data_IF_665131888334
#
_entry.id   IF_665131888334
#
_cell.length_a   1.000
_cell.length_b   1.000
_cell.length_c   1.000
_cell.angle_alpha   90.00
_cell.angle_beta   90.00
_cell.angle_gamma   90.00
#
_symmetry.space_group_name_H-M   'P 1'
#
loop_
_entity.id
_entity.type
_entity.pdbx_description
1 polymer ?
#
# COMPACT_ATOMS: atom_id res chain seq x y z
N UNK A 1 45.93 -53.68 15.29
CA UNK A 1 44.74 -53.32 15.05
C UNK A 1 44.99 -51.71 14.95
N UNK A 2 44.89 -51.35 14.15
CA UNK A 2 44.63 -50.03 13.84
C UNK A 2 43.52 -49.09 13.93
N UNK A 3 43.44 -48.30 15.12
CA UNK A 3 42.01 -47.53 15.42
C UNK A 3 42.30 -46.37 14.89
N UNK A 4 41.73 -45.84 14.01
CA UNK A 4 41.57 -44.23 13.69
C UNK A 4 40.80 -43.92 14.76
N UNK A 5 40.88 -42.86 15.13
CA UNK A 5 40.44 -41.78 15.51
C UNK A 5 39.13 -40.76 14.35
N UNK A 6 38.14 -40.71 14.91
CA UNK A 6 37.38 -39.72 14.06
C UNK A 6 37.21 -38.32 13.67
N UNK A 7 37.16 -37.30 12.78
CA UNK A 7 37.14 -36.73 12.78
C UNK A 7 36.04 -35.67 13.44
N UNK A 8 36.92 -34.63 14.28
CA UNK A 8 35.48 -33.28 14.99
C UNK A 8 35.01 -32.61 13.72
N UNK A 9 33.33 -33.08 13.26
CA UNK A 9 32.87 -32.01 12.75
C UNK A 9 31.95 -30.77 13.88
N UNK A 10 32.69 -29.83 13.80
CA UNK A 10 32.56 -28.80 13.95
C UNK A 10 30.97 -28.42 13.55
N UNK A 11 29.93 -28.29 13.81
CA UNK A 11 29.00 -27.41 13.37
C UNK A 11 29.24 -26.45 12.82
N UNK A 12 29.18 -25.97 11.26
CA UNK A 12 28.71 -24.94 10.66
C UNK A 12 27.70 -24.49 11.79
N UNK A 13 27.48 -23.64 12.23
CA UNK A 13 26.25 -22.91 12.94
C UNK A 13 25.82 -21.74 11.13
N UNK A 14 25.47 -22.32 10.11
CA UNK A 14 24.60 -21.14 9.88
C UNK A 14 24.31 -20.51 10.69
N UNK A 15 24.66 -19.38 10.68
CA UNK A 15 23.81 -18.41 11.08
C UNK A 15 22.94 -17.81 10.27
N UNK A 16 21.77 -18.71 9.73
CA UNK A 16 20.73 -18.28 9.37
C UNK A 16 20.20 -17.16 9.34
N UNK A 17 20.79 -15.88 9.14
CA UNK A 17 20.17 -14.41 8.87
C UNK A 17 18.12 -14.50 8.67
N UNK A 18 17.82 -14.56 9.92
CA UNK A 18 16.11 -14.71 9.93
C UNK A 18 16.07 -13.21 10.07
N UNK A 19 16.52 -12.02 8.58
CA UNK A 19 15.75 -10.84 8.48
C UNK A 19 14.34 -11.86 8.00
N UNK A 20 13.39 -11.92 9.03
CA UNK A 20 11.70 -12.13 9.24
C UNK A 20 10.98 -10.89 8.14
N UNK A 21 10.70 -10.96 7.12
CA UNK A 21 9.42 -10.48 6.76
C UNK A 21 8.70 -9.09 7.57
N UNK A 22 9.02 -8.16 6.92
CA UNK A 22 7.52 -6.91 7.32
C UNK A 22 6.32 -7.42 7.57
N UNK A 23 5.24 -7.20 8.24
CA UNK A 23 3.77 -7.53 7.73
C UNK A 23 3.43 -6.88 7.36
N UNK A 24 2.67 -7.66 5.98
CA UNK A 24 1.83 -6.78 5.06
C UNK A 24 0.70 -6.44 5.90
N UNK A 25 0.69 -4.94 6.22
CA UNK A 25 -0.21 -4.44 6.90
C UNK A 25 -0.88 -2.94 5.63
N UNK A 26 -2.40 -3.26 5.25
CA UNK A 26 -2.59 -2.33 4.53
C UNK A 26 -4.02 -1.46 6.10
N UNK A 27 -4.30 0.12 6.07
CA UNK A 27 -5.34 0.68 6.69
C UNK A 27 -6.26 1.36 5.54
N UNK A 28 -7.37 1.04 5.50
CA UNK A 28 -8.17 1.34 4.79
C UNK A 28 -9.02 2.10 5.11
N UNK A 29 -10.10 3.18 4.37
CA UNK A 29 -10.88 4.36 5.28
C UNK A 29 -11.83 4.95 4.39
N UNK A 30 -13.07 4.90 4.31
CA UNK A 30 -14.05 5.27 3.27
C UNK A 30 -14.10 6.83 3.34
N UNK A 31 -13.89 7.63 2.25
CA UNK A 31 -13.87 9.03 2.30
C UNK A 31 -15.48 9.71 2.33
N UNK A 32 -15.81 8.84 1.37
CA UNK A 32 -17.28 9.69 1.17
C UNK A 32 -18.54 9.29 2.45
N UNK A 33 -17.74 8.91 3.35
CA UNK A 33 -19.07 8.90 4.49
C UNK A 33 -18.42 10.26 5.63
N UNK A 34 -18.67 11.08 5.34
CA UNK A 34 -18.24 12.25 6.40
C UNK A 34 -19.52 12.59 7.29
N UNK A 35 -20.40 11.88 7.67
CA UNK A 35 -21.31 11.37 9.04
C UNK A 35 -20.09 10.21 9.42
N UNK A 36 -20.13 10.82 10.78
CA UNK A 36 -18.99 10.63 12.02
C UNK A 36 -19.66 9.08 12.19
N UNK A 37 -20.81 8.58 11.73
CA UNK A 37 -21.48 7.38 12.35
C UNK A 37 -21.38 6.43 11.27
N UNK A 38 -21.03 6.40 10.24
CA UNK A 38 -20.86 5.65 8.45
C UNK A 38 -19.20 5.52 8.36
N UNK A 39 -18.32 6.58 8.72
CA UNK A 39 -17.05 6.74 8.80
C UNK A 39 -16.39 4.82 9.54
N UNK A 40 -15.67 4.90 8.57
CA UNK A 40 -15.12 3.42 9.42
C UNK A 40 -13.61 3.49 8.86
N UNK A 41 -12.48 2.79 9.72
CA UNK A 41 -11.31 2.12 9.89
C UNK A 41 -11.20 1.17 9.93
N UNK A 42 -10.63 0.32 8.63
CA UNK A 42 -10.35 -1.01 8.48
C UNK A 42 -8.85 -1.10 8.07
N UNK A 43 -8.45 -2.19 8.84
CA UNK A 43 -6.69 -2.85 8.85
C UNK A 43 -7.02 -4.11 9.07
N UNK A 44 -6.16 -4.29 7.72
CA UNK A 44 -6.09 -5.81 7.28
C UNK A 44 -4.99 -6.34 6.98
N UNK A 45 -4.28 -6.98 7.63
CA UNK A 45 -2.97 -8.24 7.53
C UNK A 45 -2.91 -8.91 6.23
N UNK A 46 -2.19 -9.24 5.20
CA UNK A 46 -2.26 -10.21 4.36
C UNK A 46 -2.01 -11.63 4.72
N UNK A 47 -1.27 -11.59 5.79
CA UNK A 47 -1.19 -13.13 6.24
C UNK A 47 -2.27 -12.91 7.58
N UNK A 48 -2.63 -14.26 7.54
CA UNK A 48 -3.71 -14.66 9.29
C UNK A 48 -2.64 -15.01 10.05
N UNK A 49 -2.51 -14.44 10.99
CA UNK A 49 -1.91 -15.17 12.34
C UNK A 49 -2.08 -16.15 12.29
N UNK A 50 -0.90 -17.01 12.17
CA UNK A 50 -1.15 -18.80 12.45
C UNK A 50 -1.95 -18.94 13.49
N UNK A 51 -2.68 -19.60 13.46
CA UNK A 51 -4.00 -19.64 14.88
C UNK A 51 -4.60 -21.02 14.44
N UNK A 52 -4.12 -22.16 14.72
CA UNK A 52 -4.26 -23.05 15.63
C UNK A 52 -3.28 -23.89 16.80
N UNK A 53 -3.38 -23.78 17.93
CA UNK A 53 -2.37 -24.07 19.34
C UNK A 53 -1.69 -22.84 20.05
N UNK A 54 -0.89 -23.53 20.41
CA UNK A 54 -0.69 -22.82 22.21
C UNK A 54 1.20 -21.91 21.47
N UNK A 55 1.02 -21.70 20.07
CA UNK A 55 2.62 -20.86 18.85
C UNK A 55 1.48 -19.48 19.10
N UNK A 56 0.14 -19.29 19.20
CA UNK A 56 -0.20 -18.09 18.72
C UNK A 56 0.51 -16.93 19.35
N UNK A 57 1.42 -16.48 19.26
CA UNK A 57 2.98 -15.50 19.43
C UNK A 57 2.46 -14.49 18.90
N UNK A 58 1.24 -14.29 17.94
CA UNK A 58 1.26 -12.45 17.89
C UNK A 58 0.18 -11.73 18.27
N UNK A 59 0.66 -10.62 18.64
CA UNK A 59 -0.60 -9.65 19.59
C UNK A 59 -1.45 -9.79 18.34
N UNK A 60 -3.30 -9.27 18.30
CA UNK A 60 -4.42 -9.08 17.18
C UNK A 60 -4.01 -7.47 17.21
N UNK A 61 -3.95 -7.18 15.49
CA UNK A 61 -4.40 -5.97 14.72
C UNK A 61 -4.88 -4.92 16.14
N UNK A 62 -4.05 -4.00 16.44
CA UNK A 62 -4.04 -3.00 16.90
C UNK A 62 -4.56 -1.38 15.97
N UNK A 63 -5.64 -0.75 16.39
CA UNK A 63 -6.16 0.54 15.57
C UNK A 63 -5.97 1.72 16.45
N UNK A 64 -5.27 2.46 17.03
CA UNK A 64 -4.91 3.46 17.93
C UNK A 64 -4.99 5.01 17.47
N UNK A 65 -5.55 5.73 17.74
CA UNK A 65 -5.73 7.19 17.62
C UNK A 65 -4.80 7.85 18.60
N UNK A 66 -3.90 8.83 17.68
CA UNK A 66 -2.75 9.53 18.51
C UNK A 66 -3.46 11.05 18.76
N UNK A 67 -3.99 11.24 20.00
CA UNK A 67 -4.44 12.56 20.51
C UNK A 67 -3.62 13.52 21.05
N UNK A 68 -2.07 13.12 21.02
CA UNK A 68 -0.77 14.20 21.58
C UNK A 68 -0.51 15.36 20.08
N UNK A 69 -1.56 15.14 18.77
CA UNK A 69 -0.93 16.04 17.85
C UNK A 69 -2.53 17.05 17.45
N UNK A 70 -3.41 16.51 17.90
CA UNK A 70 -4.84 17.18 18.46
C UNK A 70 -5.41 16.48 19.21
N UNK A 71 -5.29 17.53 20.12
CA UNK A 71 -5.91 17.44 21.72
C UNK A 71 -7.37 17.62 21.50
N UNK A 72 -8.07 16.51 22.08
CA UNK A 72 -9.52 16.35 22.13
C UNK A 72 -9.65 16.59 23.57
N UNK A 73 -10.68 17.67 24.04
CA UNK A 73 -11.09 17.38 25.28
C UNK A 73 -11.31 15.91 26.24
N UNK A 74 -11.71 15.03 25.40
CA UNK A 74 -12.03 13.59 25.62
C UNK A 74 -11.09 12.93 24.88
N UNK A 75 -10.63 12.22 25.33
CA UNK A 75 -9.92 11.21 25.39
C UNK A 75 -10.52 10.11 24.55
N UNK A 76 -9.83 9.61 23.46
CA UNK A 76 -10.63 8.87 22.26
C UNK A 76 -11.16 7.51 22.33
N UNK A 77 -12.18 6.80 22.76
CA UNK A 77 -12.47 5.40 22.94
C UNK A 77 -13.19 4.91 21.76
N UNK A 78 -12.89 4.08 21.29
CA UNK A 78 -13.42 3.26 20.14
C UNK A 78 -14.83 2.92 20.05
N UNK A 79 -15.77 3.39 19.16
CA UNK A 79 -16.92 3.19 20.15
C UNK A 79 -17.48 1.81 19.52
N UNK A 80 -17.25 1.19 18.50
CA UNK A 80 -17.29 -0.40 18.09
C UNK A 80 -16.07 -1.01 17.19
N UNK A 81 -15.67 -2.14 18.01
CA UNK A 81 -14.54 -2.75 17.10
C UNK A 81 -15.08 -4.43 16.83
N UNK A 82 -15.09 -4.33 15.61
CA UNK A 82 -15.13 -5.73 14.89
C UNK A 82 -13.85 -6.42 14.43
N UNK A 83 -13.89 -7.92 14.78
CA UNK A 83 -12.96 -8.17 14.79
C UNK A 83 -13.10 -9.35 13.76
N UNK A 84 -12.70 -9.75 12.71
CA UNK A 84 -12.25 -10.90 11.86
C UNK A 84 -11.03 -11.74 11.86
N UNK A 85 -11.09 -12.79 12.28
CA UNK A 85 -9.93 -13.58 13.34
C UNK A 85 -8.76 -12.54 13.32
N UNK A 86 -7.45 -13.07 12.85
CA UNK A 86 -6.24 -12.14 13.67
C UNK A 86 -6.10 -11.20 12.68
N UNK A 87 -6.66 -11.35 11.33
CA UNK A 87 -5.84 -10.72 10.03
C UNK A 87 -6.95 -9.07 9.99
N UNK A 88 -7.98 -9.13 10.51
CA UNK A 88 -9.18 -8.16 10.34
C UNK A 88 -9.48 -7.34 11.32
N UNK A 89 -9.45 -5.79 11.83
CA UNK A 89 -9.80 -4.85 12.46
C UNK A 89 -10.70 -3.68 12.12
N UNK A 90 -11.81 -3.31 12.43
CA UNK A 90 -12.79 -2.71 12.22
C UNK A 90 -13.02 -1.81 12.98
N UNK A 91 -13.00 -0.52 12.81
CA UNK A 91 -13.86 0.48 13.72
C UNK A 91 -14.32 1.48 13.42
N UNK A 92 -15.74 1.65 13.58
CA UNK A 92 -16.96 1.92 13.02
C UNK A 92 -17.54 2.91 14.51
N UNK A 93 -18.89 4.00 14.60
CA UNK A 93 -19.64 4.41 15.16
C UNK A 93 -19.41 5.68 16.02
N UNK A 94 -18.32 6.56 14.88
CA UNK A 94 -17.81 7.91 15.59
C UNK A 94 -18.51 8.78 16.26
N UNK A 95 -18.95 9.59 17.00
CA UNK A 95 -19.79 10.35 18.05
C UNK A 95 -19.67 11.34 17.04
N UNK A 96 -19.01 12.03 16.87
CA UNK A 96 -19.10 13.69 16.64
C UNK A 96 -18.02 13.53 15.27
N UNK A 97 -18.01 15.07 14.29
CA UNK A 97 -17.62 15.20 13.31
C UNK A 97 -15.74 15.31 14.15
N UNK A 98 -16.03 15.69 15.30
CA UNK A 98 -14.16 15.90 15.73
C UNK A 98 -13.85 14.90 16.09
N UNK A 99 -14.21 13.41 16.25
CA UNK A 99 -13.51 12.24 16.81
C UNK A 99 -12.86 11.80 15.62
N UNK A 100 -13.36 12.02 14.18
CA UNK A 100 -12.54 12.20 13.35
C UNK A 100 -11.19 12.63 12.89
N UNK A 101 -10.99 13.76 13.30
CA UNK A 101 -10.05 14.67 13.04
C UNK A 101 -8.66 14.19 14.10
N UNK A 102 -7.55 14.10 13.39
CA UNK A 102 -6.54 13.42 13.71
C UNK A 102 -5.79 12.35 13.19
N UNK A 103 -4.60 11.65 13.62
CA UNK A 103 -4.27 10.67 13.16
C UNK A 103 -3.92 9.38 13.79
N UNK A 104 -4.86 8.52 12.95
CA UNK A 104 -5.13 7.10 13.20
C UNK A 104 -3.86 5.85 13.16
N UNK A 105 -3.41 5.15 13.49
CA UNK A 105 -2.53 4.16 13.21
C UNK A 105 -3.04 2.89 13.35
N UNK A 106 -2.47 2.08 12.31
CA UNK A 106 -2.76 0.30 12.55
C UNK A 106 -1.69 -0.57 13.31
N UNK A 107 -1.49 -1.30 13.82
CA UNK A 107 0.05 -1.91 14.13
C UNK A 107 -0.13 -3.05 14.05
N UNK A 108 0.86 -4.02 13.59
CA UNK A 108 0.74 -5.37 13.61
C UNK A 108 2.10 -5.73 13.31
N UNK A 109 1.87 -7.43 13.98
CA UNK A 109 3.57 -8.14 14.37
C UNK A 109 3.76 -8.28 15.52
N UNK A 110 4.92 -8.67 15.67
CA UNK A 110 5.35 -9.40 17.17
C UNK A 110 6.30 -8.92 17.32
N UNK A 111 6.80 -8.80 18.76
CA UNK A 111 8.39 -8.41 19.22
C UNK A 111 9.00 -7.18 18.78
N UNK A 112 10.15 -7.26 18.35
CA UNK A 112 10.41 -6.36 17.55
C UNK A 112 10.16 -5.52 16.15
N UNK A 113 9.28 -6.57 15.63
CA UNK A 113 9.11 -6.76 14.09
C UNK A 113 7.92 -6.34 13.97
N UNK A 114 7.32 -5.31 14.71
CA UNK A 114 5.90 -4.19 14.89
C UNK A 114 6.12 -3.61 13.17
N UNK A 115 5.03 -3.43 12.56
CA UNK A 115 4.69 -2.63 11.26
C UNK A 115 4.23 -1.62 11.90
N UNK A 116 3.59 -0.63 11.85
CA UNK A 116 2.91 0.86 11.69
C UNK A 116 2.58 1.26 10.46
N UNK A 117 1.29 1.48 10.42
CA UNK A 117 1.00 2.17 9.02
C UNK A 117 -0.35 3.24 9.78
N UNK A 118 0.45 4.81 9.18
CA UNK A 118 -0.43 5.58 9.42
C UNK A 118 -1.61 6.02 8.79
N UNK A 119 -2.36 6.67 9.58
CA UNK A 119 -3.56 7.06 8.47
C UNK A 119 -4.19 8.55 9.25
N UNK A 120 -3.88 10.01 8.25
CA UNK A 120 -4.37 11.53 8.98
C UNK A 120 -5.93 11.33 8.08
N UNK A 121 -6.88 11.71 9.02
CA UNK A 121 -7.73 12.23 8.50
C UNK A 121 -8.20 13.86 8.62
N UNK A 122 -8.32 14.25 7.10
CA UNK A 122 -8.41 16.32 7.46
C UNK A 122 -10.00 16.34 7.17
N UNK A 123 -10.90 17.22 8.51
CA UNK A 123 -12.46 17.31 8.04
C UNK A 123 -12.46 17.76 7.13
N UNK A 124 -13.68 17.46 6.08
CA UNK A 124 -14.25 17.77 4.85
C UNK A 124 -14.73 19.27 5.18
N UNK A 125 -14.89 19.89 6.06
CA UNK A 125 -15.35 21.64 6.76
C UNK A 125 -14.47 22.14 7.24
N UNK A 126 -13.15 21.66 7.20
CA UNK A 126 -11.74 22.55 7.26
C UNK A 126 -11.99 24.12 6.77
N UNK A 127 -11.15 24.88 6.78
CA UNK A 127 -10.76 25.78 6.51
C UNK A 127 -9.74 26.30 5.43
N UNK A 128 -8.73 25.19 5.64
CA UNK A 128 -7.94 24.84 4.87
C UNK A 128 -7.76 23.73 4.76
N UNK A 129 -7.40 23.17 3.12
CA UNK A 129 -7.22 21.39 2.60
C UNK A 129 -5.70 21.21 2.49
N UNK A 130 -5.27 20.31 2.53
CA UNK A 130 -4.15 19.89 2.07
C UNK A 130 -4.57 19.35 0.45
N UNK A 131 -3.63 19.73 -0.54
CA UNK A 131 -3.72 18.98 -1.71
C UNK A 131 -3.49 17.98 -1.91
N UNK A 132 -2.42 17.32 -1.07
CA UNK A 132 -2.03 16.05 -0.94
C UNK A 132 -1.73 15.77 0.67
N UNK A 133 -2.04 14.37 1.49
CA UNK A 133 -2.56 14.42 2.77
C UNK A 133 -0.81 13.85 2.71
N UNK A 134 -0.26 12.64 1.98
CA UNK A 134 0.79 12.11 2.73
C UNK A 134 1.77 12.63 1.38
N UNK A 135 3.45 13.43 1.59
CA UNK A 135 4.16 13.72 0.70
C UNK A 135 5.68 12.74 1.40
N UNK A 136 5.97 11.47 0.33
CA UNK A 136 7.04 11.14 0.36
C UNK A 136 8.38 11.68 -0.10
N UNK A 137 9.25 11.83 0.52
CA UNK A 137 10.54 12.44 -0.37
C UNK A 137 11.99 11.58 -0.19
N UNK A 138 12.80 11.89 -1.08
CA UNK A 138 14.05 11.93 -0.69
C UNK A 138 14.86 12.65 0.70
N UNK A 139 15.86 11.97 1.29
CA UNK A 139 16.92 12.67 2.01
C UNK A 139 17.24 13.68 0.93
N UNK A 140 17.47 14.78 1.53
CA UNK A 140 18.25 15.73 0.57
C UNK A 140 16.93 16.92 -0.04
N UNK A 141 16.15 16.22 -0.45
CA UNK A 141 15.17 17.03 -1.23
C UNK A 141 14.58 18.24 -0.47
N UNK A 142 13.89 19.21 -1.47
CA UNK A 142 12.77 19.62 -0.85
C UNK A 142 11.28 19.65 -0.55
N UNK A 143 10.94 19.29 0.35
CA UNK A 143 9.72 19.44 0.27
C UNK A 143 8.67 20.32 -0.14
N UNK A 144 7.79 20.01 -0.40
CA UNK A 144 6.28 21.24 -0.35
C UNK A 144 5.23 20.74 -0.23
N UNK A 145 4.65 21.58 1.02
CA UNK A 145 3.01 20.72 1.51
C UNK A 145 2.22 22.57 1.17
N UNK A 146 1.15 21.93 0.59
CA UNK A 146 0.48 22.96 0.12
C UNK A 146 -1.17 22.57 0.49
N UNK A 147 -1.53 24.12 1.50
CA UNK A 147 -2.70 24.13 2.00
C UNK A 147 -3.48 24.83 1.15
N UNK A 148 -4.74 23.89 0.31
CA UNK A 148 -5.84 25.06 -0.41
C UNK A 148 -6.13 25.54 0.75
N UNK A 149 -6.92 26.94 0.10
CA UNK A 149 -8.05 27.80 0.93
C UNK A 149 -9.21 27.47 0.54
N UNK A 150 -10.43 26.76 1.41
CA UNK A 150 -11.49 26.30 0.76
C UNK A 150 -12.28 27.80 1.86
N UNK A 151 -12.08 28.16 3.07
CA UNK A 151 -12.68 29.16 4.14
C UNK A 151 -11.86 30.31 4.14
N UNK A 152 -11.88 31.22 3.17
CA UNK A 152 -11.30 32.31 4.02
C UNK A 152 -10.95 32.69 5.40
N UNK A 153 -10.12 33.20 5.97
CA UNK A 153 -10.19 34.21 6.82
C UNK A 153 -9.16 35.25 7.02
N UNK A 154 -9.29 36.39 7.44
CA UNK A 154 -8.31 37.82 7.95
C UNK A 154 -7.55 37.78 8.82
N UNK A 155 -6.53 36.99 8.74
CA UNK A 155 -5.53 36.38 9.72
C UNK A 155 -4.91 35.88 8.88
N UNK A 156 -3.52 35.33 9.63
CA UNK A 156 -2.01 35.04 9.06
C UNK A 156 -2.30 33.35 9.12
N UNK A 157 -1.31 32.48 8.67
CA UNK A 157 -1.74 31.17 9.26
C UNK A 157 -0.35 30.31 9.73
N UNK A 158 -0.17 29.79 10.90
CA UNK A 158 0.17 29.15 11.53
C UNK A 158 0.41 27.43 11.10
N UNK A 159 1.78 27.24 10.76
CA UNK A 159 2.21 26.06 10.58
C UNK A 159 2.71 25.39 12.16
N UNK A 160 2.36 24.19 12.35
CA UNK A 160 2.63 23.35 13.12
C UNK A 160 3.25 21.95 12.80
N UNK A 161 4.39 21.62 13.47
CA UNK A 161 5.28 20.30 13.04
C UNK A 161 5.25 19.47 14.35
N UNK A 162 4.50 18.31 14.31
CA UNK A 162 3.99 17.09 15.24
C UNK A 162 3.27 17.89 16.75
N UNK A 163 2.54 18.71 16.12
CA UNK A 163 1.73 19.95 17.39
C UNK A 163 2.53 20.92 17.45
N UNK A 164 3.92 21.27 17.94
CA UNK A 164 4.85 22.06 18.41
C UNK A 164 4.63 23.32 17.19
N UNK A 165 4.54 24.52 17.20
CA UNK A 165 4.62 25.46 16.66
C UNK A 165 6.28 25.64 15.61
N UNK A 166 5.82 25.96 14.22
CA UNK A 166 6.90 25.71 13.57
C UNK A 166 7.52 27.15 12.93
N UNK A 167 6.19 27.59 12.21
CA UNK A 167 6.58 28.94 11.08
C UNK A 167 5.22 29.34 11.09
N UNK A 168 5.07 31.14 10.70
CA UNK A 168 3.79 31.68 10.50
C UNK A 168 4.10 32.57 9.29
N UNK A 169 3.09 31.80 8.16
CA UNK A 169 3.15 32.62 6.89
C UNK A 169 1.91 34.00 7.35
N UNK A 170 2.57 35.11 6.28
CA UNK A 170 1.41 36.02 6.47
C UNK A 170 0.23 35.67 5.03
N UNK A 171 -1.21 36.25 5.56
CA UNK A 171 -1.93 36.09 4.62
C UNK A 171 -1.93 36.55 3.63
N UNK A 172 -1.29 37.36 3.46
CA UNK A 172 -0.78 38.15 1.82
C UNK A 172 0.07 36.78 0.98
N UNK A 173 0.84 36.34 1.79
CA UNK A 173 1.56 35.31 1.10
C UNK A 173 0.88 34.39 0.39
N UNK A 174 -0.40 33.94 0.17
CA UNK A 174 -1.49 33.15 -0.22
C UNK A 174 -0.99 32.61 -2.05
N UNK A 175 -0.59 31.99 -2.63
CA UNK A 175 -0.47 32.20 -3.75
C UNK A 175 -1.30 31.43 -4.49
N UNK A 176 -2.08 31.83 -5.62
CA UNK A 176 -3.37 31.07 -6.29
C UNK A 176 -4.24 30.61 -5.32
N UNK A 177 -4.39 31.25 -4.22
CA UNK A 177 -5.49 30.59 -3.62
C UNK A 177 -4.91 28.87 -2.13
N UNK A 178 -3.41 29.04 -2.29
CA UNK A 178 -2.81 28.23 -1.57
C UNK A 178 -1.68 28.86 -0.81
N UNK A 179 -1.71 28.55 0.90
CA UNK A 179 -0.44 28.87 1.49
C UNK A 179 0.43 27.20 1.18
N UNK A 180 2.15 27.84 0.67
CA UNK A 180 2.82 26.82 0.28
C UNK A 180 4.09 26.90 1.58
N UNK A 181 4.09 25.98 2.26
CA UNK A 181 5.41 25.44 3.39
C UNK A 181 6.73 24.84 2.25
N UNK A 182 7.79 25.30 2.42
CA UNK A 182 9.08 25.14 1.69
C UNK A 182 9.65 24.60 2.92
N UNK A 183 10.07 23.20 2.58
CA UNK A 183 11.43 22.62 3.64
C UNK A 183 12.68 22.17 2.65
N UNK A 184 13.45 22.82 2.58
CA UNK A 184 14.65 22.60 1.91
C UNK A 184 15.61 21.62 2.44
N UNK A 185 16.31 20.61 2.02
CA UNK A 185 17.41 19.59 2.28
C UNK A 185 16.88 18.64 3.37
N UNK A 186 15.62 18.33 3.28
CA UNK A 186 15.64 17.56 4.62
C UNK A 186 15.90 16.29 4.71
N UNK A 187 15.90 15.70 5.88
CA UNK A 187 16.29 14.57 6.63
C UNK A 187 14.84 13.71 7.22
N UNK A 188 15.81 12.59 7.93
CA UNK A 188 14.57 11.62 8.28
C UNK A 188 14.05 12.16 9.40
N UNK A 189 14.34 13.21 10.37
CA UNK A 189 14.32 13.49 11.22
C UNK A 189 13.12 14.53 10.74
N UNK A 190 13.00 15.60 9.97
CA UNK A 190 11.76 16.15 9.05
C UNK A 190 10.43 14.86 9.29
N UNK A 191 10.68 13.77 9.10
CA UNK A 191 9.25 13.29 8.99
C UNK A 191 8.54 13.78 10.43
N UNK A 192 7.38 13.42 10.14
CA UNK A 192 5.96 13.88 10.98
C UNK A 192 4.86 14.36 10.35
N UNK A 193 3.92 14.89 11.34
CA UNK A 193 2.50 15.24 10.87
C UNK A 193 2.73 16.71 11.10
N UNK A 194 2.29 17.42 9.86
CA UNK A 194 2.74 19.01 9.67
C UNK A 194 0.53 19.43 9.42
N UNK A 195 0.83 20.41 10.02
CA UNK A 195 -0.32 21.03 9.98
C UNK A 195 -0.29 22.76 9.68
N UNK A 196 -1.55 23.25 9.27
CA UNK A 196 -1.87 24.20 8.46
C UNK A 196 -2.99 24.88 9.22
N UNK A 197 -3.22 25.89 10.09
CA UNK A 197 -4.39 26.58 10.46
C UNK A 197 -4.23 28.11 10.61
N UNK A 198 -5.42 28.47 10.40
CA UNK A 198 -6.05 30.14 10.69
C UNK A 198 -5.15 30.53 12.01
N UNK A 199 -4.87 31.70 12.21
CA UNK A 199 -4.48 32.47 13.48
C UNK A 199 -6.06 32.25 14.40
N UNK A 200 -5.89 32.25 15.87
CA UNK A 200 -7.58 32.18 16.40
C UNK A 200 -8.56 30.79 16.34
N UNK A 201 -8.15 30.34 14.99
CA UNK A 201 -9.03 28.97 14.19
C UNK A 201 -8.76 27.54 15.21
N UNK A 202 -9.77 27.04 15.66
CA UNK A 202 -9.84 25.86 15.98
C UNK A 202 -8.90 24.92 15.34
N UNK A 203 -7.87 23.93 15.87
CA UNK A 203 -7.04 23.34 14.97
C UNK A 203 -8.10 22.13 14.54
N UNK A 204 -9.06 21.37 14.69
CA UNK A 204 -9.94 20.81 14.35
C UNK A 204 -10.31 21.33 12.54
N UNK A 205 -10.11 22.37 12.10
CA UNK A 205 -10.56 22.97 10.88
C UNK A 205 -8.88 23.04 9.94
N UNK A 206 -7.74 22.62 10.45
CA UNK A 206 -6.55 22.27 9.86
C UNK A 206 -6.68 21.69 8.83
N UNK A 207 -5.33 21.73 7.63
CA UNK A 207 -5.17 20.69 7.02
C UNK A 207 -3.95 20.65 7.61
N UNK A 208 -4.06 19.32 7.32
CA UNK A 208 -2.61 17.92 8.31
C UNK A 208 -2.14 17.64 7.28
N UNK A 209 -0.84 17.61 6.95
CA UNK A 209 0.09 16.82 6.26
C UNK A 209 0.69 15.67 6.63
N UNK A 210 1.10 13.95 5.79
CA UNK A 210 2.18 13.54 6.74
C UNK A 210 3.57 13.90 6.01
N UNK A 211 4.31 13.87 6.12
CA UNK A 211 5.68 13.93 5.66
C UNK A 211 6.76 12.85 5.98
N UNK A 212 7.06 11.87 5.17
CA UNK A 212 8.15 10.83 5.41
C UNK A 212 8.81 11.09 3.66
N UNK A 213 10.04 11.08 4.86
CA UNK A 213 11.55 11.28 4.37
C UNK A 213 12.73 9.78 4.59
N UNK A 214 12.45 9.56 3.43
CA UNK A 214 13.78 8.20 2.82
C UNK A 214 14.91 8.65 3.78
N UNK A 215 15.39 7.44 4.56
CA UNK A 215 16.94 7.37 4.78
C UNK A 215 17.90 8.02 4.04
N UNK A 216 17.66 7.11 2.35
CA UNK A 216 18.45 7.53 1.19
C UNK A 216 18.10 8.59 0.76
N UNK A 217 18.92 9.03 -0.82
CA UNK A 217 18.41 9.81 -1.51
C UNK A 217 17.96 8.99 -2.70
N UNK A 218 17.21 9.79 -3.14
CA UNK A 218 16.28 9.13 -4.77
C UNK A 218 17.20 7.76 -5.78
N UNK A 219 16.60 6.72 -5.65
CA UNK A 219 17.53 5.57 -6.48
C UNK A 219 18.21 5.11 -5.60
N UNK A 220 18.42 4.92 -4.54
CA UNK A 220 19.45 4.45 -3.42
C UNK A 220 18.81 3.36 -2.17
N UNK A 221 18.93 2.58 -1.62
CA UNK A 221 19.03 1.85 -0.28
C UNK A 221 20.00 1.26 0.20
N UNK A 222 19.76 0.82 1.63
CA UNK A 222 21.36 0.01 2.85
C UNK A 222 21.35 0.60 3.45
N UNK A 223 22.01 0.32 4.98
CA UNK A 223 22.69 0.99 5.51
C UNK A 223 23.25 2.98 5.81
N UNK A 224 24.04 2.21 4.44
CA UNK A 224 24.86 3.08 4.28
C UNK A 224 24.42 4.09 2.54
N UNK A 225 23.25 3.79 2.35
CA UNK A 225 22.65 4.10 0.87
C UNK A 225 23.33 3.66 -0.46
N UNK A 226 24.33 2.61 -0.23
CA UNK A 226 25.25 2.12 -1.41
C UNK A 226 24.53 1.77 -2.65
N UNK A 227 23.26 0.78 -1.96
CA UNK A 227 22.70 -0.08 -2.91
C UNK A 227 22.30 0.27 -3.70
N UNK A 228 21.84 -0.19 -5.27
CA UNK A 228 20.39 0.37 -6.00
C UNK A 228 19.32 -0.16 -5.89
N UNK A 229 18.03 1.07 -5.95
CA UNK A 229 16.78 0.36 -6.13
C UNK A 229 16.43 -0.33 -7.21
N UNK A 230 16.16 -1.50 -7.41
CA UNK A 230 15.75 -2.01 -8.60
C UNK A 230 14.47 -1.62 -9.03
N UNK A 231 14.30 -0.44 -9.21
CA UNK A 231 13.23 0.35 -10.39
C UNK A 231 12.34 -0.51 -10.15
N UNK A 232 11.56 0.21 -8.95
CA UNK A 232 9.53 -0.18 -8.97
C UNK A 232 8.83 0.22 -9.50
N UNK A 233 8.06 0.08 -10.80
CA UNK A 233 6.88 0.33 -11.56
C UNK A 233 6.01 0.33 -10.96
N UNK A 234 4.96 1.28 -11.42
CA UNK A 234 3.96 1.57 -11.53
C UNK A 234 3.41 2.62 -10.74
N UNK A 235 4.50 2.99 -9.90
CA UNK A 235 4.48 4.03 -8.65
C UNK A 235 4.61 3.48 -7.08
N UNK A 236 5.51 2.37 -7.55
CA UNK A 236 5.67 1.45 -6.30
C UNK A 236 7.05 2.29 -5.55
N UNK A 237 7.38 2.20 -4.49
CA UNK A 237 8.06 3.20 -3.34
C UNK A 237 9.65 1.97 -3.03
N UNK A 238 10.50 2.11 -3.18
CA UNK A 238 11.79 1.36 -2.75
C UNK A 238 12.16 1.78 -1.52
N UNK A 239 11.68 0.45 -0.53
CA UNK A 239 11.87 0.31 0.98
C UNK A 239 13.39 0.90 1.41
N UNK A 240 14.27 2.12 2.10
CA UNK A 240 15.12 2.50 1.79
C UNK A 240 16.39 1.44 2.77
N UNK A 241 15.74 1.06 3.87
CA UNK A 241 16.13 -0.51 4.67
C UNK A 241 16.48 -1.58 4.10
N UNK A 242 15.99 -2.35 3.12
CA UNK A 242 16.46 -3.49 2.31
C UNK A 242 15.62 -3.87 1.16
N UNK A 243 15.62 -2.48 0.27
CA UNK A 243 15.29 -2.47 -1.07
C UNK A 243 14.20 -2.86 -1.74
N UNK A 244 13.32 -3.52 -0.84
CA UNK A 244 11.70 -4.16 -1.21
C UNK A 244 11.42 -3.06 -2.50
N UNK A 245 10.32 -2.78 -2.68
CA UNK A 245 9.49 -2.36 -3.38
C UNK A 245 7.60 -2.60 -2.67
N UNK A 246 7.51 -1.27 -2.39
CA UNK A 246 6.21 -1.11 -1.63
C UNK A 246 4.98 -1.07 -2.99
N UNK A 247 4.22 -1.78 -2.89
CA UNK A 247 3.25 -1.31 -4.37
C UNK A 247 2.36 -1.13 -3.84
N UNK A 248 2.11 -0.23 -4.67
CA UNK A 248 0.55 0.17 -4.77
C UNK A 248 -0.78 -0.22 -4.96
N UNK A 249 -2.18 0.08 -3.94
CA UNK A 249 -3.25 -0.61 -3.98
C UNK A 249 -3.64 -0.89 -5.74
N UNK A 250 -3.94 -2.41 -5.93
CA UNK A 250 -4.08 -2.66 -7.07
C UNK A 250 -3.01 -3.40 -8.49
N UNK A 251 -1.89 -3.66 -7.52
CA UNK A 251 -0.57 -3.87 -7.63
C UNK A 251 0.43 -4.81 -7.03
N UNK A 252 1.13 -5.59 -7.43
CA UNK A 252 2.11 -6.75 -6.75
C UNK A 252 3.37 -7.55 -8.09
N UNK A 253 3.96 -8.00 -7.01
CA UNK A 253 5.18 -8.66 -7.62
C UNK A 253 6.69 -7.84 -7.25
N UNK A 254 7.50 -8.67 -6.77
CA UNK A 254 8.93 -7.79 -6.27
C UNK A 254 9.08 -6.47 -6.82
N UNK A 255 9.17 -5.85 -8.45
CA UNK A 255 8.99 -4.56 -8.78
C UNK A 255 7.56 -4.49 -9.05
N UNK A 256 6.38 -4.52 -8.39
CA UNK A 256 5.10 -3.88 -8.47
C UNK A 256 4.61 -3.96 -10.25
N UNK A 257 5.21 -4.70 -10.64
CA UNK A 257 5.03 -5.29 -12.11
C UNK A 257 3.73 -5.77 -12.76
N UNK A 258 3.20 -6.38 -11.79
CA UNK A 258 1.68 -7.16 -11.91
C UNK A 258 0.39 -6.47 -11.32
N UNK A 259 -0.32 -6.59 -12.07
CA UNK A 259 -1.80 -5.33 -12.03
C UNK A 259 -2.65 -6.69 -11.00
N UNK A 260 -3.17 -6.39 -10.19
CA UNK A 260 -4.39 -7.22 -9.25
C UNK A 260 -5.84 -6.90 -10.40
N UNK A 261 -6.42 -8.49 -9.96
CA UNK A 261 -7.91 -7.57 -10.76
C UNK A 261 -8.85 -6.60 -10.05
N UNK A 262 -9.49 -6.16 -10.63
CA UNK A 262 -10.28 -5.24 -10.75
C UNK A 262 -10.71 -5.26 -9.01
N UNK A 263 -10.42 -4.55 -7.73
CA UNK A 263 -11.69 -4.20 -6.86
C UNK A 263 -10.22 -5.21 -5.70
N UNK A 264 -9.42 -5.94 -6.19
CA UNK A 264 -8.42 -6.38 -4.85
C UNK A 264 -7.63 -6.02 -5.17
N UNK A 265 -6.34 -6.10 -3.79
CA UNK A 265 -5.31 -5.42 -3.24
C UNK A 265 -4.88 -6.44 -2.01
N UNK A 266 -3.66 -5.73 -1.86
CA UNK A 266 -2.62 -6.39 -0.44
C UNK A 266 -1.54 -6.98 -1.52
N UNK A 267 -0.42 -7.18 -0.94
CA UNK A 267 0.93 -8.17 -1.75
C UNK A 267 0.67 -9.26 -2.17
N UNK A 268 -0.14 -10.05 -2.01
CA UNK A 268 -0.83 -10.95 -3.11
C UNK A 268 -2.10 -11.15 -3.86
N UNK A 269 -2.30 -9.74 -3.32
CA UNK A 269 -3.87 -9.58 -4.23
C UNK A 269 -4.94 -10.47 -3.80
N UNK A 270 -4.83 -10.65 -2.47
CA UNK A 270 -6.15 -11.60 -2.11
C UNK A 270 -6.71 -11.34 -1.32
N UNK A 271 -6.77 -9.89 -0.52
CA UNK A 271 -7.95 -8.93 0.04
C UNK A 271 -8.72 -8.17 -1.25
N UNK A 272 -10.01 -8.15 -1.05
CA UNK A 272 -10.94 -7.51 -1.56
C UNK A 272 -11.72 -5.99 -0.78
N UNK A 273 -11.57 -5.03 -1.55
CA UNK A 273 -12.44 -4.10 -1.34
C UNK A 273 -13.58 -4.50 -0.95
N UNK A 274 -14.61 -3.99 0.23
CA UNK A 274 -15.72 -4.49 0.81
C UNK A 274 -16.92 -3.96 0.23
N UNK A 275 -17.13 -3.52 -0.42
CA UNK A 275 -18.42 -2.71 -1.17
C UNK A 275 -18.38 -3.49 -2.56
N UNK A 276 -19.84 -2.85 -3.28
CA UNK A 276 -20.10 -3.64 -4.64
C UNK A 276 -19.78 -3.05 -5.75
N UNK A 277 -19.09 -1.32 -5.45
CA UNK A 277 -18.43 -0.45 -6.47
C UNK A 277 -17.06 -0.60 -6.29
N UNK A 278 -16.47 -1.58 -6.60
CA UNK A 278 -15.09 -1.71 -6.10
C UNK A 278 -14.09 -1.19 -4.61
N UNK A 279 -13.15 -0.52 -5.49
CA UNK A 279 -12.55 0.18 -4.20
C UNK A 279 -12.83 1.59 -4.19
N UNK A 280 -13.75 2.14 -4.96
CA UNK A 280 -14.65 3.69 -4.81
C UNK A 280 -14.25 4.12 -3.76
N UNK A 281 -13.93 5.27 -3.45
CA UNK A 281 -14.29 6.04 -2.14
C UNK A 281 -12.98 5.95 -1.11
N UNK A 282 -12.40 4.76 -1.53
CA UNK A 282 -11.55 4.14 -0.38
C UNK A 282 -9.93 4.84 -0.42
N UNK A 283 -9.38 4.95 0.57
CA UNK A 283 -8.13 5.60 0.30
C UNK A 283 -7.18 4.21 1.15
N UNK A 284 -6.11 3.97 0.72
CA UNK A 284 -5.14 2.83 1.18
C UNK A 284 -3.94 3.82 1.54
N UNK A 285 -3.90 3.64 3.43
CA UNK A 285 -2.57 3.83 3.44
C UNK A 285 -1.44 2.77 3.93
N UNK A 286 -0.44 2.34 3.45
CA UNK A 286 0.78 1.22 3.17
C UNK A 286 1.70 1.69 4.38
N UNK A 287 2.95 0.79 4.37
CA UNK A 287 3.99 0.79 5.11
C UNK A 287 4.57 2.28 4.53
N UNK A 288 5.61 2.63 5.20
CA UNK A 288 6.46 3.45 5.09
C UNK A 288 7.89 3.13 4.08
N UNK A 289 8.13 3.48 2.95
CA UNK A 289 7.79 4.90 2.75
C UNK A 289 6.65 5.32 2.09
N UNK A 290 5.91 4.29 1.28
CA UNK A 290 4.40 4.60 0.62
C UNK A 290 3.59 5.45 0.81
N UNK A 291 3.26 5.33 1.96
CA UNK A 291 2.53 6.70 2.58
C UNK A 291 0.55 6.00 2.35
N UNK A 292 -0.02 7.30 1.85
CA UNK A 292 -1.40 6.99 1.19
C UNK A 292 -1.54 7.19 0.25
N UNK A 293 -2.72 6.94 -0.37
CA UNK A 293 -3.28 6.87 -1.97
C UNK A 293 -4.43 6.63 -2.20
N UNK A 294 -5.18 7.01 -3.18
CA UNK A 294 -6.38 6.36 -3.96
C UNK A 294 -5.76 4.51 -4.46
N UNK A 295 -6.73 4.29 -4.79
CA UNK A 295 -6.52 2.68 -5.24
C UNK A 295 -6.25 3.07 -6.62
N UNK A 296 -6.23 1.74 -7.40
CA UNK A 296 -5.77 2.38 -8.74
C UNK A 296 -7.37 2.57 -9.66
N UNK A 297 -7.03 3.08 -10.60
CA UNK A 297 -8.35 3.55 -11.07
C UNK A 297 -9.23 4.78 -10.89
N UNK A 298 -8.95 4.98 -9.27
CA UNK A 298 -9.79 6.57 -8.76
C UNK A 298 -8.71 7.60 -8.26
N UNK A 299 -8.92 8.52 -8.19
CA UNK A 299 -8.14 10.00 -7.73
C UNK A 299 -9.56 10.89 -7.10
N UNK A 300 -8.93 12.09 -6.79
CA UNK A 300 -9.23 13.07 -6.15
C UNK A 300 -9.44 12.57 -4.59
N UNK A 301 -9.81 13.99 -4.07
CA UNK A 301 -9.83 13.94 -2.33
C UNK A 301 -10.18 12.95 -1.73
N UNK A 302 -11.66 12.29 -2.07
CA UNK A 302 -12.34 11.58 -1.71
C UNK A 302 -12.11 10.13 -2.62
N UNK A 303 -11.61 9.71 -3.26
CA UNK A 303 -10.99 8.21 -4.29
C UNK A 303 -12.41 7.93 -5.08
N UNK A 304 -13.43 8.92 -5.63
CA UNK A 304 -14.75 9.21 -5.73
C UNK A 304 -14.68 9.23 -7.75
N UNK A 305 -13.58 9.73 -7.90
CA UNK A 305 -13.15 10.26 -9.57
C UNK A 305 -12.47 9.55 -10.08
N UNK A 306 -13.13 8.59 -11.15
CA UNK A 306 -12.52 7.67 -12.08
C UNK A 306 -11.39 7.99 -12.89
N UNK A 307 -10.15 7.76 -13.36
CA UNK A 307 -9.20 8.33 -14.10
C UNK A 307 -9.79 8.87 -15.56
N UNK A 308 -9.25 9.53 -15.67
CA UNK A 308 -9.78 10.52 -17.41
C UNK A 308 -8.66 9.39 -17.74
N UNK A 309 -9.43 8.98 -19.33
CA UNK A 309 -8.97 8.20 -20.49
C UNK A 309 -7.34 8.62 -20.88
N UNK A 310 -6.72 7.05 -20.68
CA UNK A 310 -5.55 7.36 -20.91
C UNK A 310 -4.30 7.70 -19.66
N UNK A 311 -5.32 7.71 -18.76
CA UNK A 311 -4.32 7.29 -17.11
C UNK A 311 -5.08 6.13 -16.55
N UNK A 312 -3.85 5.63 -15.30
CA UNK A 312 -3.78 4.40 -14.71
C UNK A 312 -3.25 4.79 -13.37
N UNK A 313 -3.06 3.87 -12.75
CA UNK A 313 -2.37 3.84 -11.30
C UNK A 313 -3.15 4.52 -10.35
N UNK A 314 -2.69 4.37 -8.93
CA UNK A 314 -3.28 5.17 -7.91
C UNK A 314 -2.83 6.96 -7.64
N UNK A 315 -4.18 7.36 -7.29
CA UNK A 315 -3.97 8.81 -8.04
C UNK A 315 -4.39 8.96 -9.16
N UNK A 316 -4.50 8.03 -10.14
CA UNK A 316 -4.32 8.61 -11.52
C UNK A 316 -3.13 9.12 -11.97
N UNK A 317 -2.15 9.11 -11.07
CA UNK A 317 -0.94 9.65 -11.90
C UNK A 317 -0.12 9.06 -12.85
N UNK A 318 -0.51 8.03 -13.49
CA UNK A 318 0.24 7.23 -14.75
C UNK A 318 -0.69 7.48 -15.74
N UNK A 319 0.73 7.86 -16.87
CA UNK A 319 -0.19 7.88 -17.90
C UNK A 319 0.26 6.76 -19.04
N UNK A 320 -0.41 6.10 -19.59
CA UNK A 320 -0.48 4.56 -20.98
C UNK A 320 0.48 5.38 -21.85
N UNK A 321 1.67 4.20 -22.58
CA UNK A 321 2.36 4.64 -23.30
C UNK A 321 2.24 3.05 -23.99
N UNK A 322 0.77 2.81 -24.44
CA UNK A 322 0.62 1.62 -24.72
C UNK A 322 1.39 1.75 -26.65
N UNK A 323 1.78 0.84 -26.57
CA UNK A 323 2.22 -0.04 -28.34
C UNK A 323 1.73 -0.29 -29.02
N UNK A 324 1.58 -0.77 -29.54
CA UNK A 324 1.39 -1.98 -30.62
C UNK A 324 -0.10 -2.31 -30.53
N UNK A 325 -0.91 -1.21 -30.86
CA UNK A 325 -1.86 -1.42 -30.92
C UNK A 325 -2.92 -1.72 -29.29
N UNK A 326 -2.24 -1.58 -27.61
CA UNK A 326 -2.56 -1.53 -26.74
C UNK A 326 -3.41 -1.01 -26.48
N UNK A 327 -4.57 -1.19 -25.41
CA UNK A 327 -5.23 -0.29 -24.77
C UNK A 327 -5.09 0.01 -23.09
N UNK A 328 -5.51 1.05 -22.56
CA UNK A 328 -5.24 1.88 -21.68
C UNK A 328 -6.60 1.55 -20.64
N UNK A 329 -6.31 0.85 -19.79
CA UNK A 329 -7.07 0.71 -19.21
C UNK A 329 -7.03 0.80 -17.62
N UNK A 330 -7.78 2.10 -16.95
CA UNK A 330 -7.64 2.44 -16.01
C UNK A 330 -6.67 2.35 -14.87
N UNK A 331 -7.41 0.58 -14.27
CA UNK A 331 -6.80 -0.11 -13.59
C UNK A 331 -5.55 -0.47 -13.44
N UNK A 332 -5.29 -1.47 -14.77
CA UNK A 332 -3.77 -1.93 -15.15
C UNK A 332 -2.86 -1.55 -15.67
N UNK A 333 -3.19 -0.60 -16.64
CA UNK A 333 -1.90 0.45 -17.52
C UNK A 333 -2.73 -0.29 -19.16
N UNK A 334 -1.39 -0.67 -19.25
CA UNK A 334 -1.55 -1.14 -21.02
C UNK A 334 -2.11 -2.87 -20.94
N UNK A 335 -3.40 -2.90 -21.92
CA UNK A 335 -4.14 -4.46 -22.04
C UNK A 335 -3.01 -4.80 -23.28
N UNK A 336 -2.45 -5.52 -23.05
CA UNK A 336 -1.87 -5.67 -24.98
C UNK A 336 -2.46 -6.80 -25.50
N UNK A 337 -2.16 -7.18 -26.72
CA UNK A 337 -2.85 -7.43 -27.65
C UNK A 337 -2.20 -8.99 -27.65
N UNK A 338 -2.64 -10.07 -28.19
CA UNK A 338 -2.19 -11.26 -28.41
C UNK A 338 -1.03 -11.18 -29.18
N UNK A 339 0.38 -12.04 -28.23
CA UNK A 339 1.65 -11.81 -28.90
C UNK A 339 2.47 -10.81 -28.42
N UNK A 340 2.04 -9.50 -28.05
CA UNK A 340 3.02 -8.52 -27.10
C UNK A 340 2.33 -8.60 -25.55
N UNK A 341 3.61 -8.37 -24.63
CA UNK A 341 3.99 -7.66 -23.56
C UNK A 341 4.87 -7.25 -23.06
N UNK A 342 4.73 -6.58 -22.23
CA UNK A 342 5.99 -5.23 -21.22
C UNK A 342 4.91 -4.30 -20.94
N UNK A 343 5.48 -3.45 -19.57
CA UNK A 343 4.62 -2.14 -19.48
C UNK A 343 3.66 -1.40 -20.31
N UNK A 344 4.03 -1.24 -21.47
CA UNK A 344 4.23 -0.57 -22.73
C UNK A 344 3.71 -1.29 -23.81
N UNK A 345 3.28 -2.54 -24.13
CA UNK A 345 3.22 -3.48 -24.77
C UNK A 345 4.26 -3.58 -25.92
N UNK A 346 5.42 -3.20 -25.92
CA UNK A 346 6.87 -2.86 -26.51
C UNK A 346 7.80 -4.36 -26.90
N UNK A 347 7.21 -5.14 -26.50
CA UNK A 347 8.04 -7.00 -26.17
C UNK A 347 6.94 -7.64 -26.86
N UNK A 348 7.46 -8.25 -27.88
CA UNK A 348 7.15 -9.10 -29.00
C UNK A 348 7.39 -10.23 -28.48
N UNK A 349 6.61 -11.08 -28.77
CA UNK A 349 6.77 -13.01 -27.58
C UNK A 349 5.83 -13.75 -28.65
N UNK A 350 5.79 -14.92 -28.58
CA UNK A 350 5.34 -15.96 -28.31
C UNK A 350 5.26 -16.40 -27.10
N UNK A 351 4.53 -16.68 -25.88
CA UNK A 351 4.28 -17.42 -24.69
C UNK A 351 4.51 -18.65 -25.51
N UNK A 352 5.30 -19.58 -25.21
CA UNK A 352 6.06 -20.75 -25.89
C UNK A 352 4.75 -22.00 -24.99
N UNK A 353 3.82 -21.83 -25.67
CA UNK A 353 2.60 -22.77 -25.59
C UNK A 353 2.51 -23.84 -26.03
N UNK A 354 2.92 -23.52 -27.09
CA UNK A 354 2.74 -24.37 -28.70
C UNK A 354 4.26 -25.45 -28.65
N UNK A 355 4.88 -26.00 -27.66
CA UNK A 355 5.60 -26.41 -27.24
C UNK A 355 5.53 -28.00 -26.33
N UNK A 356 3.80 -28.42 -26.46
CA UNK A 356 3.67 -29.47 -25.39
C UNK A 356 3.18 -30.78 -26.46
N UNK A 357 2.17 -30.98 -27.13
CA UNK A 357 1.95 -31.56 -28.21
C UNK A 357 2.86 -32.25 -29.06
N UNK A 358 3.96 -32.91 -27.82
CA UNK A 358 4.93 -34.32 -28.65
C UNK A 358 3.96 -35.16 -28.77
N UNK A 359 3.28 -35.28 -29.73
CA UNK A 359 3.12 -36.86 -30.33
C UNK A 359 4.64 -37.50 -30.87
N UNK A 360 5.26 -38.40 -29.94
CA UNK A 360 6.27 -39.16 -30.75
C UNK A 360 6.14 -40.81 -29.54
N UNK A 361 5.23 -41.59 -30.39
CA UNK A 361 5.32 -42.71 -30.75
C UNK A 361 5.86 -43.15 -29.23
N UNK A 362 5.38 -44.43 -28.51
CA UNK A 362 5.79 -45.38 -28.14
C UNK A 362 6.44 -46.07 -28.72
N UNK A 363 7.69 -46.73 -28.27
CA UNK A 363 8.70 -47.63 -28.62
C UNK A 363 7.92 -48.82 -28.63
N UNK A 364 7.25 -49.67 -29.54
CA UNK A 364 7.46 -51.02 -28.92
C UNK A 364 8.98 -51.76 -29.48
N UNK A 365 8.66 -52.57 -28.73
CA UNK A 365 10.37 -53.45 -28.32
C UNK A 365 9.35 -54.46 -27.44
N UNK A 366 9.18 -55.75 -28.21
CA UNK A 366 8.75 -56.55 -28.25
C UNK A 366 9.09 -57.74 -26.61
N UNK A 367 7.97 -58.49 -26.77
CA UNK A 367 8.04 -59.83 -26.46
C UNK A 367 7.39 -60.42 -24.94
N UNK A 368 6.75 -61.10 -25.14
CA UNK A 368 6.29 -62.19 -23.54
C UNK A 368 4.78 -62.51 -23.75
N UNK A 369 4.59 -63.96 -23.97
CA UNK A 369 3.42 -64.82 -24.47
C UNK A 369 2.44 -64.82 -23.04
N UNK A 370 1.57 -65.62 -23.41
CA UNK A 370 0.37 -65.97 -22.05
C UNK A 370 -1.00 -64.69 -22.15
N UNK A 371 -1.94 -65.40 -22.44
CA UNK A 371 -3.00 -66.45 -22.23
C UNK A 371 -4.46 -66.18 -22.34
N UNK A 372 -5.31 -67.04 -23.14
CA UNK A 372 -6.58 -66.92 -23.62
C UNK A 372 -7.56 -66.52 -22.82
N UNK A 373 -8.74 -65.54 -22.97
CA UNK A 373 -9.77 -66.23 -22.21
C UNK A 373 -10.93 -65.68 -23.60
N UNK A 374 -11.51 -66.50 -23.75
CA UNK A 374 -12.92 -66.77 -24.79
C UNK A 374 -13.99 -66.26 -24.13
N UNK A 375 -14.33 -65.40 -24.86
CA UNK A 375 -16.05 -65.76 -25.46
C UNK A 375 -16.95 -64.34 -25.82
N UNK A 376 -17.25 -64.63 -27.37
CA UNK A 376 -18.17 -63.83 -28.01
C UNK A 376 -19.59 -63.98 -27.33
N UNK A 377 -20.31 -62.85 -27.77
CA UNK A 377 -21.67 -62.66 -28.05
C UNK A 377 -21.96 -61.55 -29.05
N UNK A 378 -22.32 -62.29 -30.25
CA UNK A 378 -22.75 -61.52 -31.55
C UNK A 378 -24.45 -60.97 -31.07
N UNK A 379 -24.95 -59.60 -31.73
CA UNK A 379 -26.28 -59.56 -32.31
C UNK A 379 -26.45 -58.19 -32.54
N UNK A 380 -27.46 -58.23 -33.74
CA UNK A 380 -27.24 -57.76 -34.54
C UNK A 380 -28.26 -55.94 -34.92
N UNK A 381 -28.52 -55.49 -36.21
CA UNK A 381 -29.16 -54.49 -35.95
C UNK A 381 -30.62 -54.43 -36.77
N UNK A 382 -31.41 -53.54 -36.32
CA UNK A 382 -32.45 -53.16 -36.84
C UNK A 382 -33.35 -52.00 -35.98
#
# INVERSE_FOLDING_TARGET
MVWLEPPLLLPIFFLASHVGAAVDLTLLADLRLTEPQRFFLTCVSGEAGAGRGSDAWGPPLLLEKDDRIVRTPRPWQPPHIARNGSSRVTVRGFSQPSDLVGVFSCVGGAGTRRTRVLYVHNSPGAHLLPDKVTHTVNKGDTAVLSARVRKEKQTDVIWKSNGSYFYTLDRHEAQDGQFLLQLPNVQPSSSGIYSATYLEASPLGSAFFRLIVRGCEAGRWGQDCTKECPGCLHGGVCHDQDGECVCPPGFTGTRCEQACREGRFGQSCQEQCPGTSGCRGLTFCLPDPYGCSCGSGWRGSQCQEACAPGRFGADCHLQCQCQNGGTCDRFSGCVCPSGWHGMHCEKSGLHDWDAGGASSKMKDSGGGLCGSCVSALTGPPG
#
